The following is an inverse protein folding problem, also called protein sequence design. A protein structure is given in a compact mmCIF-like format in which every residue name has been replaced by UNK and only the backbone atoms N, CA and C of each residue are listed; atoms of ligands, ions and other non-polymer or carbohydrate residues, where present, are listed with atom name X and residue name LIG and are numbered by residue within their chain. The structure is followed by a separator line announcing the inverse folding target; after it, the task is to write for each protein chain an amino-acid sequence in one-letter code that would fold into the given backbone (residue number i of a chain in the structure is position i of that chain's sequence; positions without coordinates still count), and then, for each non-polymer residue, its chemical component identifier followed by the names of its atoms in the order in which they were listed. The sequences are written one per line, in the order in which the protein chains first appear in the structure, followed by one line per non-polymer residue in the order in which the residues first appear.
data_IF_827641998408
#
_entry.id   IF_827641998408
#
_cell.length_a   1.000
_cell.length_b   1.000
_cell.length_c   1.000
_cell.angle_alpha   90.00
_cell.angle_beta   90.00
_cell.angle_gamma   90.00
#
_symmetry.space_group_name_H-M   'P 1'
#
loop_
_entity.id
_entity.type
_entity.pdbx_description
1 polymer ?
#
# COMPACT_ATOMS: atom_id res chain seq x y z
N UNK A 1 26.95 -18.46 26.37
CA UNK A 1 26.53 -17.00 26.44
C UNK A 1 26.33 -16.72 25.07
N UNK A 2 27.43 -16.53 24.29
CA UNK A 2 27.00 -16.35 22.76
C UNK A 2 26.05 -16.96 21.93
N UNK A 3 26.31 -18.63 21.93
CA UNK A 3 25.17 -19.28 21.02
C UNK A 3 23.98 -19.40 21.53
N UNK A 4 23.22 -19.14 22.87
CA UNK A 4 22.33 -18.66 23.52
C UNK A 4 21.37 -17.27 22.32
N UNK A 5 22.21 -16.53 22.34
CA UNK A 5 22.10 -14.78 22.04
C UNK A 5 21.91 -14.58 20.34
N UNK A 6 22.44 -15.78 19.83
CA UNK A 6 22.55 -16.13 18.42
C UNK A 6 21.18 -17.29 17.82
N UNK A 7 21.06 -17.92 18.71
CA UNK A 7 19.69 -18.79 18.34
C UNK A 7 18.42 -18.19 19.07
N UNK A 8 18.58 -17.13 19.77
CA UNK A 8 17.51 -15.89 20.23
C UNK A 8 17.13 -14.83 18.93
N UNK A 9 18.14 -14.63 18.56
CA UNK A 9 18.16 -13.37 17.14
C UNK A 9 17.97 -14.12 15.61
N UNK A 10 18.27 -15.64 15.66
CA UNK A 10 17.62 -16.45 14.45
C UNK A 10 16.38 -16.26 14.95
N UNK A 11 15.57 -17.17 15.83
CA UNK A 11 14.14 -17.08 16.17
C UNK A 11 13.43 -16.11 15.87
N UNK A 12 14.14 -15.24 17.04
CA UNK A 12 13.60 -13.57 16.54
C UNK A 12 12.84 -12.71 14.81
N UNK A 13 14.17 -13.38 14.47
CA UNK A 13 14.51 -12.90 12.76
C UNK A 13 13.25 -13.75 12.22
N UNK A 14 12.99 -15.17 12.28
CA UNK A 14 11.93 -16.24 11.67
C UNK A 14 11.02 -15.86 12.25
N UNK A 15 10.25 -14.93 13.22
CA UNK A 15 9.27 -14.88 14.00
C UNK A 15 8.64 -13.63 12.98
N UNK A 16 9.62 -12.60 13.44
CA UNK A 16 9.21 -11.06 12.27
C UNK A 16 9.51 -11.39 10.78
N UNK A 17 9.93 -12.24 10.17
CA UNK A 17 9.93 -12.35 8.78
C UNK A 17 8.20 -13.02 8.30
N UNK A 18 8.57 -14.41 9.00
CA UNK A 18 6.66 -14.88 9.07
C UNK A 18 5.73 -13.98 9.41
N UNK A 19 5.54 -12.56 10.10
CA UNK A 19 4.81 -11.63 10.76
C UNK A 19 4.43 -11.36 8.88
N UNK A 20 5.86 -10.71 8.76
CA UNK A 20 5.67 -9.70 7.39
C UNK A 20 5.22 -10.47 6.20
N UNK A 21 5.56 -12.20 6.24
CA UNK A 21 4.94 -12.52 5.32
C UNK A 21 2.92 -12.80 4.83
N UNK A 22 2.86 -12.95 6.45
CA UNK A 22 1.00 -13.46 6.94
C UNK A 22 0.38 -12.57 6.44
N UNK A 23 1.41 -10.98 6.85
CA UNK A 23 0.57 -9.41 6.63
C UNK A 23 0.69 -8.93 5.27
N UNK A 24 2.05 -9.72 4.33
CA UNK A 24 1.64 -8.94 2.86
C UNK A 24 0.99 -9.83 2.05
N UNK A 25 0.34 -11.71 2.92
CA UNK A 25 -0.32 -11.99 2.22
C UNK A 25 -2.50 -11.43 2.11
N UNK A 26 -2.48 -11.28 3.53
CA UNK A 26 -3.37 -10.05 4.10
C UNK A 26 -3.66 -9.16 3.32
N UNK A 27 -2.31 -7.87 3.28
CA UNK A 27 -2.81 -7.16 1.96
C UNK A 27 -3.07 -7.29 1.09
N UNK A 28 -2.29 -8.17 0.05
CA UNK A 28 -2.36 -8.85 -1.12
C UNK A 28 -3.99 -9.31 -1.43
N UNK A 29 -4.82 -10.25 -0.12
CA UNK A 29 -5.63 -10.49 -0.22
C UNK A 29 -6.84 -9.26 -0.28
N UNK A 30 -6.96 -8.51 0.35
CA UNK A 30 -7.34 -6.75 0.34
C UNK A 30 -7.38 -6.50 -0.80
N UNK A 31 -5.93 -6.39 -1.51
CA UNK A 31 -6.08 -5.55 -2.89
C UNK A 31 -6.57 -6.54 -4.05
N UNK A 32 -6.68 -7.64 -3.97
CA UNK A 32 -7.43 -9.04 -4.85
C UNK A 32 -9.07 -8.74 -4.82
N UNK A 33 -9.61 -8.54 -3.40
CA UNK A 33 -10.83 -8.37 -2.95
C UNK A 33 -11.07 -6.63 -3.43
N UNK A 34 -10.60 -5.86 -3.39
CA UNK A 34 -10.50 -4.51 -4.27
C UNK A 34 -10.73 -4.50 -5.11
N UNK A 35 -10.21 -5.08 -6.24
CA UNK A 35 -9.55 -5.75 -7.42
C UNK A 35 -11.04 -6.08 -7.90
N UNK A 36 -11.66 -7.35 -7.36
CA UNK A 36 -13.02 -8.10 -7.78
C UNK A 36 -14.21 -7.21 -7.76
N UNK A 37 -14.13 -6.44 -6.60
CA UNK A 37 -15.40 -5.74 -6.00
C UNK A 37 -15.54 -4.82 -6.55
N UNK A 38 -14.33 -4.07 -6.97
CA UNK A 38 -14.55 -2.63 -7.95
C UNK A 38 -14.03 -2.42 -9.40
N UNK A 39 -13.90 -3.74 -9.48
CA UNK A 39 -14.00 -4.16 -11.48
C UNK A 39 -13.65 -3.17 -11.93
N UNK A 40 -12.17 -3.43 -12.81
CA UNK A 40 -11.31 -2.76 -13.32
C UNK A 40 -11.41 -1.35 -13.84
N UNK A 41 -11.87 -0.71 -12.98
CA UNK A 41 -11.83 1.03 -13.79
C UNK A 41 -12.12 2.04 -12.77
N UNK A 42 -11.52 1.77 -11.60
CA UNK A 42 -11.34 3.05 -11.01
C UNK A 42 -9.83 3.46 -11.06
N UNK A 43 -9.60 3.65 -12.39
CA UNK A 43 -8.49 4.56 -13.08
C UNK A 43 -8.46 5.86 -12.27
N UNK A 44 -7.97 6.36 -11.77
CA UNK A 44 -7.27 7.18 -11.32
C UNK A 44 -7.04 8.59 -11.97
N UNK A 45 -6.35 8.37 -12.79
CA UNK A 45 -6.01 9.09 -13.96
C UNK A 45 -6.34 8.50 -15.40
N UNK A 46 -6.91 9.08 -16.30
CA UNK A 46 -6.87 9.10 -17.80
C UNK A 46 -5.58 8.88 -18.73
N UNK A 47 -4.49 9.35 -18.13
CA UNK A 47 -3.28 8.72 -18.35
C UNK A 47 -2.68 7.73 -18.15
N UNK A 48 -2.77 7.42 -16.95
CA UNK A 48 -2.25 5.65 -15.96
C UNK A 48 -3.23 5.03 -15.70
N UNK A 49 -4.15 3.90 -16.78
CA UNK A 49 -4.70 3.10 -16.13
C UNK A 49 -4.67 1.66 -15.71
N UNK A 50 -3.17 1.99 -15.05
CA UNK A 50 -2.13 0.96 -14.47
C UNK A 50 -2.24 1.47 -12.31
N UNK A 51 -2.65 2.75 -12.07
CA UNK A 51 -2.74 3.69 -10.50
C UNK A 51 -3.45 3.34 -10.06
N UNK A 52 -4.03 2.25 -9.82
CA UNK A 52 -5.23 2.18 -8.77
C UNK A 52 -5.18 1.59 -7.40
N UNK A 53 -5.85 1.84 -6.88
CA UNK A 53 -5.41 1.74 -4.91
C UNK A 53 -5.06 0.27 -4.33
N UNK A 54 -6.09 -0.45 -5.35
CA UNK A 54 -5.97 -1.83 -5.66
C UNK A 54 -5.03 -2.80 -5.96
N UNK A 55 -4.37 -2.13 -7.40
CA UNK A 55 -2.97 -2.26 -7.38
C UNK A 55 -2.01 -1.88 -7.23
N UNK A 56 -1.54 -0.95 -6.12
CA UNK A 56 -0.74 -0.63 -5.21
C UNK A 56 -0.83 -1.63 -3.93
N UNK A 57 -2.11 -1.62 -3.57
CA UNK A 57 -1.94 -2.79 -2.57
C UNK A 57 -1.79 -4.21 -3.04
N UNK A 58 -2.21 -4.56 -4.23
CA UNK A 58 -1.26 -5.38 -4.90
C UNK A 58 -0.22 -6.18 -4.95
N UNK A 59 0.22 -5.07 -5.62
CA UNK A 59 1.63 -4.94 -5.93
C UNK A 59 3.17 -4.65 -4.61
N UNK A 60 2.33 -3.91 -3.92
CA UNK A 60 2.82 -4.04 -2.19
C UNK A 60 2.76 -4.96 -1.39
N UNK A 61 1.49 -5.75 -1.99
CA UNK A 61 1.46 -6.73 -0.74
C UNK A 61 2.14 -8.30 -1.56
N UNK A 62 2.39 -8.38 -2.76
CA UNK A 62 3.24 -9.48 -3.24
C UNK A 62 4.61 -9.10 -3.06
N UNK A 63 5.28 -8.08 -3.27
CA UNK A 63 6.81 -7.72 -2.91
C UNK A 63 6.55 -7.68 -0.80
N UNK A 64 6.22 -7.63 -0.52
CA UNK A 64 6.53 -7.59 0.93
C UNK A 64 6.00 -9.17 1.22
N UNK A 65 5.61 -9.94 0.84
CA UNK A 65 5.25 -11.48 0.69
C UNK A 65 6.23 -12.05 0.01
N UNK A 66 6.95 -11.88 -1.17
CA UNK A 66 7.86 -12.62 -1.60
C UNK A 66 9.52 -12.01 -0.52
N UNK A 67 9.60 -10.72 -0.17
CA UNK A 67 10.33 -10.16 0.88
C UNK A 67 10.59 -11.07 1.95
N UNK A 68 9.69 -11.39 2.68
CA UNK A 68 9.43 -12.15 3.96
C UNK A 68 9.35 -13.46 3.90
N UNK A 69 9.14 -14.12 2.70
CA UNK A 69 9.34 -15.50 2.37
C UNK A 69 10.80 -15.41 1.94
N UNK A 70 11.39 -14.42 1.17
CA UNK A 70 12.83 -15.09 1.42
C UNK A 70 14.09 -14.72 2.71
N UNK A 71 13.67 -14.17 3.76
CA UNK A 71 13.93 -13.51 4.63
C UNK A 71 13.78 -15.17 5.69
N UNK A 72 12.09 -15.35 5.79
CA UNK A 72 12.22 -17.11 6.59
C UNK A 72 12.82 -17.82 5.54
N UNK A 73 12.91 -18.26 4.53
CA UNK A 73 14.12 -19.23 4.15
C UNK A 73 15.46 -18.68 4.26
N UNK A 74 15.64 -18.19 4.24
CA UNK A 74 17.15 -17.45 4.67
C UNK A 74 17.52 -17.80 6.41
N UNK A 75 16.35 -17.33 6.86
CA UNK A 75 16.68 -18.02 8.53
C UNK A 75 16.82 -19.48 8.76
N UNK A 76 15.90 -19.84 8.37
CA UNK A 76 15.43 -21.34 8.24
C UNK A 76 16.85 -22.31 7.61
N UNK A 77 17.33 -21.68 6.49
CA UNK A 77 18.77 -22.80 5.79
C UNK A 77 20.14 -22.21 6.10
N UNK A 78 20.04 -21.18 6.90
CA UNK A 78 21.07 -20.27 7.67
C UNK A 78 21.99 -20.09 6.43
N UNK A 79 21.67 -19.89 4.91
CA UNK A 79 22.22 -19.30 3.65
C UNK A 79 22.27 -18.04 3.94
N UNK A 80 23.80 -17.75 3.95
CA UNK A 80 24.37 -16.08 3.99
C UNK A 80 24.22 -16.07 2.88
N UNK A 81 24.00 -16.06 1.33
CA UNK A 81 23.37 -16.05 0.74
C UNK A 81 22.40 -14.84 0.30
N UNK A 82 21.04 -15.52 0.45
CA UNK A 82 19.71 -15.36 0.78
C UNK A 82 19.71 -14.59 2.00
N UNK A 83 20.27 -14.49 2.79
CA UNK A 83 19.94 -13.20 4.05
C UNK A 83 21.00 -12.27 3.56
N UNK A 84 22.16 -12.22 3.07
CA UNK A 84 22.53 -10.97 2.06
C UNK A 84 21.95 -10.42 1.25
N UNK A 85 21.04 -11.09 0.85
CA UNK A 85 20.30 -10.55 -0.46
C UNK A 85 18.79 -9.40 0.27
N UNK A 86 18.39 -10.96 1.11
CA UNK A 86 16.96 -10.03 2.29
C UNK A 86 17.80 -8.41 2.77
N UNK A 87 19.08 -8.39 3.08
CA UNK A 87 19.57 -7.39 3.43
C UNK A 87 19.58 -6.19 2.86
N UNK A 88 20.07 -6.57 1.59
CA UNK A 88 20.04 -5.53 0.39
C UNK A 88 19.07 -5.17 -0.29
N UNK A 89 17.90 -6.14 0.07
CA UNK A 89 16.33 -5.65 -0.40
C UNK A 89 15.57 -4.84 0.61
N UNK A 90 16.29 -4.80 1.77
CA UNK A 90 14.97 -3.90 2.95
C UNK A 90 16.21 -2.82 2.83
N UNK A 91 17.31 -2.41 2.92
CA UNK A 91 18.40 -1.43 2.71
C UNK A 91 18.15 -0.34 1.61
N UNK A 92 17.68 -1.44 -0.11
CA UNK A 92 17.00 -0.34 -1.16
C UNK A 92 15.07 0.24 -0.76
N UNK A 93 14.75 -0.50 -0.07
CA UNK A 93 13.41 -0.22 0.24
C UNK A 93 13.51 1.08 1.12
N UNK A 94 14.81 0.63 1.99
CA UNK A 94 14.78 1.82 2.91
C UNK A 94 15.13 3.26 2.33
N UNK A 95 16.27 3.24 1.72
CA UNK A 95 16.54 4.38 0.59
C UNK A 95 15.39 4.65 -0.60
N UNK A 96 14.50 4.02 -0.87
CA UNK A 96 13.24 4.62 -1.83
C UNK A 96 12.77 5.46 -0.98
N UNK A 97 12.31 4.68 0.33
CA UNK A 97 11.50 5.59 1.48
C UNK A 97 11.58 7.03 1.94
N UNK A 98 12.91 6.70 2.45
CA UNK A 98 13.74 8.41 2.64
C UNK A 98 13.80 8.89 1.47
N UNK A 99 13.79 8.65 -0.01
CA UNK A 99 13.83 9.46 -1.43
C UNK A 99 12.72 9.75 -1.16
N UNK A 100 11.24 9.03 -0.91
CA UNK A 100 9.89 9.25 -1.37
C UNK A 100 9.84 10.20 -0.23
N UNK A 101 9.74 10.01 0.84
CA UNK A 101 9.75 11.12 2.22
C UNK A 101 10.20 12.07 1.72
N UNK A 102 11.44 12.78 1.62
CA UNK A 102 12.35 13.52 1.34
C UNK A 102 11.46 14.86 0.27
N UNK A 103 10.89 13.57 -0.96
CA UNK A 103 10.25 14.66 -1.90
C UNK A 103 8.89 14.96 -1.47
N UNK A 104 8.22 14.09 -0.40
CA UNK A 104 7.35 14.41 0.15
C UNK A 104 6.87 15.60 0.84
N UNK A 105 8.08 16.18 2.01
CA UNK A 105 8.25 17.00 2.24
C UNK A 105 8.62 18.17 1.52
N UNK A 106 9.24 18.21 0.46
CA UNK A 106 9.93 19.43 -0.21
C UNK A 106 8.44 19.52 -1.18
N UNK A 107 7.65 19.07 -1.26
CA UNK A 107 7.08 19.29 -2.11
C UNK A 107 5.37 19.12 -1.95
N UNK A 108 5.44 19.92 -0.92
CA UNK A 108 3.74 19.43 0.02
C UNK A 108 2.76 20.05 -0.92
N UNK A 109 2.46 20.96 -1.13
CA UNK A 109 2.13 21.67 -2.01
C UNK A 109 1.55 21.77 -2.90
N UNK A 110 2.96 20.93 -3.63
CA UNK A 110 2.19 20.25 -5.16
C UNK A 110 1.72 18.82 -4.86
N UNK A 111 2.26 18.14 -4.00
CA UNK A 111 1.09 16.92 -3.61
C UNK A 111 -0.19 17.23 -3.24
N UNK A 112 -0.27 18.21 -2.21
CA UNK A 112 -1.74 19.04 -2.07
C UNK A 112 -2.82 18.62 -3.02
N UNK A 113 -2.23 19.26 -4.13
CA UNK A 113 -3.10 20.30 -4.68
C UNK A 113 -3.32 19.02 -6.18
N UNK A 114 -2.30 17.91 -6.39
CA UNK A 114 -2.26 16.85 -6.89
C UNK A 114 -3.26 16.00 -6.64
N UNK A 115 -3.21 16.01 -5.09
CA UNK A 115 -4.03 14.80 -4.05
C UNK A 115 -5.53 14.99 -4.10
N UNK A 116 -6.09 16.64 -4.04
CA UNK A 116 -7.22 17.47 -4.10
C UNK A 116 -7.65 17.04 -5.27
N UNK A 117 -7.15 17.28 -6.50
CA UNK A 117 -7.71 17.03 -7.74
C UNK A 117 -7.98 15.88 -7.90
N UNK A 118 -7.37 14.69 -7.57
CA UNK A 118 -7.57 12.97 -8.16
C UNK A 118 -8.88 12.57 -6.89
N UNK A 119 -8.86 13.23 -5.90
CA UNK A 119 -10.06 13.21 -4.91
C UNK A 119 -11.04 13.65 -5.53
N UNK A 120 -11.05 15.44 -5.98
CA UNK A 120 -12.46 15.77 -7.04
C UNK A 120 -12.77 14.84 -8.22
N UNK A 121 -11.85 14.15 -8.98
CA UNK A 121 -12.17 13.15 -9.59
C UNK A 121 -12.95 12.12 -9.46
N UNK A 122 -12.61 11.37 -8.15
CA UNK A 122 -13.37 10.45 -7.46
C UNK A 122 -14.55 10.71 -7.80
N UNK A 123 -15.08 12.28 -6.80
CA UNK A 123 -16.37 12.66 -6.69
C UNK A 123 -17.19 12.32 -7.73
N UNK A 124 -16.61 12.70 -8.95
CA UNK A 124 -17.11 12.82 -9.86
C UNK A 124 -18.16 11.66 -10.61
N UNK A 125 -17.09 10.54 -10.12
CA UNK A 125 -17.27 9.16 -10.24
C UNK A 125 -18.60 8.60 -9.28
N UNK A 126 -18.94 9.36 -8.42
CA UNK A 126 -19.77 8.53 -7.37
C UNK A 126 -21.25 8.77 -7.84
N UNK A 127 -22.14 7.21 -7.69
CA UNK A 127 -22.99 7.11 -8.19
C UNK A 127 -23.40 6.44 -9.47
N UNK A 128 -22.31 6.92 -10.23
CA UNK A 128 -22.34 6.12 -11.57
C UNK A 128 -22.63 4.55 -11.58
N UNK A 129 -22.72 4.36 -13.00
CA UNK A 129 -23.37 2.51 -13.01
C UNK A 129 -21.61 1.62 -13.14
N UNK A 130 -21.30 0.89 -12.04
CA UNK A 130 -20.11 0.11 -11.88
C UNK A 130 -19.40 0.64 -11.05
N UNK A 131 -19.77 2.14 -10.39
CA UNK A 131 -18.89 2.45 -9.33
C UNK A 131 -19.56 2.25 -8.09
N UNK A 132 -19.93 0.78 -7.62
CA UNK A 132 -20.77 1.26 -6.49
C UNK A 132 -19.75 1.28 -5.39
N UNK A 133 -18.43 0.41 -5.22
CA UNK A 133 -17.45 0.47 -4.14
C UNK A 133 -16.71 2.00 -4.13
N UNK A 134 -16.70 2.63 -4.78
CA UNK A 134 -16.03 3.83 -4.69
C UNK A 134 -17.21 4.71 -3.94
N UNK A 135 -18.54 4.36 -4.34
CA UNK A 135 -19.62 5.58 -3.85
C UNK A 135 -19.58 4.85 -2.05
N UNK A 136 -19.70 3.61 -2.09
CA UNK A 136 -19.73 3.40 -0.54
C UNK A 136 -18.11 3.67 0.06
N UNK A 137 -17.08 3.51 -0.78
CA UNK A 137 -16.04 3.98 0.18
C UNK A 137 -16.61 5.38 0.74
N UNK A 138 -16.77 6.65 -0.59
CA UNK A 138 -16.83 7.46 -0.07
C UNK A 138 -18.73 8.26 0.68
N UNK A 139 -18.89 7.11 1.09
CA UNK A 139 -20.05 7.33 2.21
C UNK A 139 -19.40 6.78 3.43
N UNK A 140 -18.69 6.03 3.52
CA UNK A 140 -17.94 5.63 5.06
C UNK A 140 -17.29 6.64 5.52
N UNK A 141 -16.41 7.32 4.62
CA UNK A 141 -15.49 8.52 4.89
C UNK A 141 -15.83 9.75 5.29
N UNK A 142 -17.08 9.96 4.85
CA UNK A 142 -17.63 11.09 4.68
C UNK A 142 -18.43 10.84 6.61
N UNK A 143 -19.07 9.60 6.65
CA UNK A 143 -19.92 9.16 7.69
C UNK A 143 -19.04 9.02 8.79
N UNK A 144 -17.97 8.52 8.77
CA UNK A 144 -17.00 8.55 9.76
C UNK A 144 -15.92 9.61 10.07
N UNK A 145 -15.59 10.44 8.92
CA UNK A 145 -14.99 11.53 9.61
C UNK A 145 -15.67 12.75 9.68
N UNK A 146 -16.80 12.89 9.42
CA UNK A 146 -18.27 13.67 9.48
C UNK A 146 -17.62 14.91 8.17
N UNK A 147 -17.29 14.19 7.53
CA UNK A 147 -16.91 15.16 6.76
C UNK A 147 -17.89 15.78 5.40
N UNK A 148 -17.66 16.59 4.17
CA UNK A 148 -18.47 16.76 2.90
C UNK A 148 -17.61 17.13 2.31
N UNK A 149 -17.66 16.58 0.97
CA UNK A 149 -16.47 16.68 -0.33
C UNK A 149 -14.97 16.55 0.34
N UNK A 150 -14.13 17.15 -0.54
CA UNK A 150 -13.02 17.54 -0.49
C UNK A 150 -11.89 18.22 0.30
N UNK A 151 -12.30 19.79 -0.44
CA UNK A 151 -12.36 20.71 0.44
C UNK A 151 -13.67 21.64 1.01
N UNK A 152 -14.81 21.25 0.57
CA UNK A 152 -16.17 22.04 1.37
C UNK A 152 -17.49 20.62 0.82
N UNK A 153 -18.76 20.95 0.79
CA UNK A 153 -19.84 21.00 0.58
C UNK A 153 -19.77 21.29 -0.63
N UNK A 154 -19.60 22.18 -1.09
CA UNK A 154 -20.14 23.00 -2.45
C UNK A 154 -19.31 22.08 -3.59
N UNK A 155 -18.38 21.18 -3.48
CA UNK A 155 -17.63 20.58 -4.42
C UNK A 155 -18.42 19.18 -4.81
N UNK A 156 -19.78 19.57 -4.42
CA UNK A 156 -20.79 18.48 -4.64
C UNK A 156 -21.82 18.91 -6.02
N UNK A 157 -21.82 20.44 -5.52
CA UNK A 157 -22.45 21.03 -6.71
C UNK A 157 -21.84 21.34 -7.86
N UNK A 158 -20.87 20.58 -8.57
CA UNK A 158 -19.68 20.51 -9.45
C UNK A 158 -20.07 19.00 -10.26
N UNK A 159 -20.78 18.09 -9.08
CA UNK A 159 -20.70 16.23 -9.47
C UNK A 159 -21.77 16.55 -10.46
#
# INVERSE_FOLDING_TARGET
MARACLQAVKYLMFAFNLLFWLGGCGVLGVGIWLAATQGSFATLSSSFPSLSAANLLIITGAFVMAIGFVGCLGAIKENKCLLLTFFLLLLLVFLLEATIAILFFAYTDKIDRYAQRDLKKGLHLYGTQGNVGLTNAWSIIQTDFRCCGVSNYTDWFEV
#
